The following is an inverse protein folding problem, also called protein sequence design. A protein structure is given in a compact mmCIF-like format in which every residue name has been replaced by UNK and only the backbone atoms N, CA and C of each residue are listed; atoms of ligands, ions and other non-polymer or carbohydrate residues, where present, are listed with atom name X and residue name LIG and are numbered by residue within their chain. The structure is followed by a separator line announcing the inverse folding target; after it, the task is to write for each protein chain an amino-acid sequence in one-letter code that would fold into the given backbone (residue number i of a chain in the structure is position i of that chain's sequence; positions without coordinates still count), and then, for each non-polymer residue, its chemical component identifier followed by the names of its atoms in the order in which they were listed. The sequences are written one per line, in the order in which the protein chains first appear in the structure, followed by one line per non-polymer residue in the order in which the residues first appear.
data_IF_458677464069
#
_entry.id   IF_458677464069
#
_cell.length_a   1.000
_cell.length_b   1.000
_cell.length_c   1.000
_cell.angle_alpha   90.00
_cell.angle_beta   90.00
_cell.angle_gamma   90.00
#
_symmetry.space_group_name_H-M   'P 1'
#
loop_
_entity.id
_entity.type
_entity.pdbx_description
1 polymer ?
#
# COMPACT_ATOMS: atom_id res chain seq x y z
N UNK A 1 5.05 19.64 22.83
CA UNK A 1 6.02 18.69 23.71
C UNK A 1 7.22 18.61 22.85
N UNK A 2 7.99 18.73 23.01
CA UNK A 2 9.64 18.44 22.41
C UNK A 2 10.10 16.92 22.59
N UNK A 3 9.81 16.30 21.80
CA UNK A 3 9.92 14.88 21.85
C UNK A 3 12.44 14.54 21.56
N UNK A 4 12.66 14.51 22.72
CA UNK A 4 13.88 14.39 23.20
C UNK A 4 14.50 12.97 22.83
N UNK A 5 15.44 12.46 21.61
CA UNK A 5 15.68 11.23 21.55
C UNK A 5 17.17 11.33 22.41
N UNK A 6 17.57 9.93 23.15
CA UNK A 6 18.46 10.25 23.77
C UNK A 6 19.00 8.78 23.42
N UNK A 7 20.34 8.78 22.83
CA UNK A 7 21.24 7.58 22.35
C UNK A 7 21.42 7.06 23.26
N UNK A 8 22.22 5.83 23.49
CA UNK A 8 23.05 4.88 24.06
C UNK A 8 24.27 5.66 24.75
N UNK A 9 24.92 6.37 24.11
CA UNK A 9 25.79 7.45 24.14
C UNK A 9 25.82 8.37 25.08
N UNK A 10 24.77 8.72 25.34
CA UNK A 10 24.19 10.09 26.47
C UNK A 10 23.89 11.05 25.73
N UNK A 11 24.22 11.10 24.63
CA UNK A 11 23.74 12.26 23.63
C UNK A 11 22.72 12.10 23.06
N UNK A 12 21.82 13.74 23.34
CA UNK A 12 20.60 14.23 22.99
C UNK A 12 20.49 14.88 21.38
N UNK A 13 19.62 13.99 20.78
CA UNK A 13 19.34 14.58 19.37
C UNK A 13 18.02 15.25 19.23
N UNK A 14 18.25 16.40 18.29
CA UNK A 14 16.98 16.79 17.69
C UNK A 14 16.34 15.77 16.71
N UNK A 15 15.03 16.27 16.99
CA UNK A 15 14.13 15.24 15.74
C UNK A 15 14.77 15.48 14.07
N UNK A 16 15.31 16.51 13.85
CA UNK A 16 15.52 17.01 12.56
C UNK A 16 17.30 15.90 11.82
N UNK A 17 17.99 16.30 13.17
CA UNK A 17 19.43 15.33 12.70
C UNK A 17 19.02 14.05 12.70
N UNK A 18 17.72 13.65 13.29
CA UNK A 18 17.58 11.93 12.64
C UNK A 18 16.53 12.06 11.69
N UNK A 19 15.80 13.18 11.28
CA UNK A 19 15.19 12.96 9.97
C UNK A 19 16.04 13.10 8.67
N UNK A 20 17.45 13.80 8.61
CA UNK A 20 18.58 14.28 7.95
C UNK A 20 19.24 12.88 7.76
N UNK A 21 20.00 11.85 9.06
CA UNK A 21 20.68 10.88 9.04
C UNK A 21 19.35 9.79 8.64
N UNK A 22 18.65 9.59 8.66
CA UNK A 22 17.74 8.54 8.17
C UNK A 22 17.41 8.46 6.31
N UNK A 23 17.05 10.35 5.45
CA UNK A 23 17.57 10.67 4.30
C UNK A 23 18.56 10.57 4.03
N UNK A 24 20.21 10.68 4.14
CA UNK A 24 21.13 10.41 4.07
C UNK A 24 21.42 9.13 3.77
N UNK A 25 20.83 8.04 3.92
CA UNK A 25 20.81 6.74 4.11
C UNK A 25 19.50 5.80 3.34
N UNK A 26 18.97 6.88 2.10
CA UNK A 26 17.96 6.35 1.64
C UNK A 26 16.56 6.16 2.38
N UNK A 27 16.38 6.37 3.99
CA UNK A 27 15.37 6.16 4.35
C UNK A 27 14.01 7.27 4.24
N UNK A 28 13.21 7.01 3.98
CA UNK A 28 11.81 7.76 3.58
C UNK A 28 10.62 7.68 4.21
N UNK A 29 9.67 8.43 4.63
CA UNK A 29 8.64 8.34 5.39
C UNK A 29 7.68 8.00 4.33
N UNK A 30 7.20 6.82 4.18
CA UNK A 30 5.96 6.93 3.46
C UNK A 30 4.89 6.07 3.83
N UNK A 31 3.59 6.95 3.34
CA UNK A 31 2.23 6.47 3.98
C UNK A 31 1.96 4.90 2.76
N UNK A 32 1.82 3.71 4.00
CA UNK A 32 1.73 2.28 3.02
C UNK A 32 -0.22 2.54 2.42
N UNK A 33 0.10 2.64 1.39
CA UNK A 33 -1.23 1.97 0.28
C UNK A 33 -2.17 1.54 1.03
N UNK A 34 -3.61 1.85 1.06
CA UNK A 34 -4.17 0.91 1.49
C UNK A 34 -4.55 -0.18 0.48
N UNK A 35 -5.16 -0.97 0.91
CA UNK A 35 -5.03 -2.32 0.10
C UNK A 35 -5.80 -3.49 1.03
N UNK A 36 -6.17 -4.03 0.51
CA UNK A 36 -7.46 -5.15 0.93
C UNK A 36 -6.53 -6.70 1.38
N UNK A 37 -6.61 -6.56 3.01
CA UNK A 37 -6.04 -7.71 3.92
C UNK A 37 -6.41 -9.13 2.95
N UNK A 38 -5.72 -9.74 1.89
CA UNK A 38 -6.03 -11.35 1.53
C UNK A 38 -5.14 -11.97 2.22
N UNK A 39 -5.91 -13.12 2.57
CA UNK A 39 -5.64 -14.31 2.76
C UNK A 39 -5.00 -15.05 1.70
N UNK A 40 -3.82 -16.41 2.12
CA UNK A 40 -3.40 -17.05 1.38
C UNK A 40 -3.74 -17.71 0.31
N UNK A 41 -5.29 -18.35 0.59
CA UNK A 41 -5.89 -18.99 -0.46
C UNK A 41 -6.55 -17.73 -1.37
N UNK A 42 -6.85 -16.64 -1.28
CA UNK A 42 -7.10 -15.72 -1.96
C UNK A 42 -5.97 -15.22 -3.14
N UNK A 43 -4.93 -15.17 -2.26
CA UNK A 43 -3.35 -14.67 -3.33
C UNK A 43 -3.60 -15.95 -4.27
N UNK A 44 -3.64 -17.15 -3.98
CA UNK A 44 -3.40 -18.45 -4.94
C UNK A 44 -4.45 -18.33 -6.26
N UNK A 45 -5.45 -17.90 -5.23
CA UNK A 45 -6.61 -18.06 -6.36
C UNK A 45 -6.68 -16.92 -7.61
N UNK A 46 -6.12 -15.46 -7.22
CA UNK A 46 -5.95 -14.50 -7.78
C UNK A 46 -4.17 -14.77 -8.96
N UNK A 47 -3.40 -15.57 -8.18
CA UNK A 47 -2.08 -15.69 -8.82
C UNK A 47 -2.62 -16.62 -10.11
N UNK A 48 -3.42 -17.66 -10.05
CA UNK A 48 -3.45 -19.01 -10.76
C UNK A 48 -4.61 -18.22 -11.73
N UNK A 49 -5.70 -17.16 -11.83
CA UNK A 49 -6.78 -16.45 -12.20
C UNK A 49 -5.58 -15.79 -13.42
N UNK A 50 -4.77 -15.03 -12.86
CA UNK A 50 -3.90 -14.35 -13.79
C UNK A 50 -2.98 -15.53 -14.94
N UNK A 51 -2.45 -16.02 -14.23
CA UNK A 51 -1.89 -16.94 -15.15
C UNK A 51 -2.92 -17.91 -16.39
N UNK A 52 -3.59 -17.94 -16.20
CA UNK A 52 -4.74 -18.67 -16.67
C UNK A 52 -5.22 -17.64 -18.19
N UNK A 53 -5.41 -16.43 -17.70
CA UNK A 53 -5.95 -15.68 -18.81
C UNK A 53 -4.79 -14.67 -19.55
N UNK A 54 -3.79 -14.70 -19.02
CA UNK A 54 -2.43 -13.60 -19.02
C UNK A 54 -2.20 -13.58 -20.85
N UNK A 55 -2.64 -14.77 -21.42
CA UNK A 55 -2.26 -14.68 -23.07
C UNK A 55 -3.46 -14.56 -24.20
N UNK A 56 -4.95 -14.47 -22.92
CA UNK A 56 -5.92 -14.03 -23.48
C UNK A 56 -5.94 -12.92 -24.48
N UNK A 57 -6.70 -12.34 -25.46
CA UNK A 57 -6.85 -11.75 -26.46
C UNK A 57 -7.64 -10.19 -26.01
N UNK A 58 -8.33 -9.60 -26.96
CA UNK A 58 -8.92 -8.41 -25.86
C UNK A 58 -9.95 -9.03 -26.52
N UNK A 59 -10.72 -9.73 -27.65
CA UNK A 59 -11.71 -10.36 -27.90
C UNK A 59 -12.63 -10.82 -26.99
N UNK A 60 -11.69 -11.41 -26.23
CA UNK A 60 -12.15 -12.51 -24.94
C UNK A 60 -12.72 -11.60 -24.20
N UNK A 61 -11.78 -10.29 -23.55
CA UNK A 61 -12.47 -9.75 -22.76
C UNK A 61 -13.47 -8.89 -23.19
N UNK A 62 -13.92 -8.49 -24.07
CA UNK A 62 -14.78 -7.49 -24.79
C UNK A 62 -16.00 -8.21 -24.72
N UNK A 63 -16.08 -9.70 -25.24
CA UNK A 63 -17.47 -10.65 -25.20
C UNK A 63 -17.53 -11.06 -23.89
N UNK A 64 -17.14 -10.19 -22.66
CA UNK A 64 -17.63 -10.73 -21.37
C UNK A 64 -18.08 -9.40 -20.29
N UNK A 65 -19.50 -10.13 -20.07
CA UNK A 65 -20.20 -9.26 -19.45
C UNK A 65 -19.83 -9.23 -18.00
N UNK A 66 -19.36 -7.99 -17.25
CA UNK A 66 -19.32 -8.06 -16.24
C UNK A 66 -20.20 -7.25 -15.24
N UNK A 67 -21.09 -7.78 -13.75
CA UNK A 67 -21.20 -7.51 -12.70
C UNK A 67 -20.95 -6.76 -11.80
N UNK A 68 -20.74 -5.76 -10.83
CA UNK A 68 -20.55 -5.19 -9.75
C UNK A 68 -21.90 -4.55 -8.74
N UNK A 69 -21.75 -5.03 -7.90
CA UNK A 69 -22.57 -3.59 -7.29
C UNK A 69 -21.43 -3.05 -6.33
N UNK A 70 -22.17 -1.66 -5.96
CA UNK A 70 -21.52 -0.74 -5.46
C UNK A 70 -22.50 0.63 -4.90
N UNK A 71 -22.30 0.97 -3.86
CA UNK A 71 -22.99 1.53 -2.30
C UNK A 71 -22.86 3.05 -3.30
N UNK A 72 -23.73 3.93 -3.16
CA UNK A 72 -23.58 5.34 -3.57
C UNK A 72 -23.93 5.79 -2.63
N UNK A 73 -22.96 6.68 -2.08
CA UNK A 73 -23.79 7.45 -0.38
C UNK A 73 -23.89 8.82 -0.97
N UNK A 74 -25.10 9.02 -0.24
CA UNK A 74 -26.18 10.59 -0.76
C UNK A 74 -25.16 11.58 0.06
N UNK A 75 -24.31 11.68 0.84
CA UNK A 75 -23.46 12.87 1.42
C UNK A 75 -21.78 12.13 1.16
N UNK A 76 -21.05 13.16 0.62
CA UNK A 76 -19.68 12.32 0.51
C UNK A 76 -18.55 12.01 2.06
N UNK A 77 -18.04 11.10 1.48
CA UNK A 77 -17.00 10.62 2.89
C UNK A 77 -16.24 12.06 3.27
N UNK A 78 -16.11 12.68 4.28
CA UNK A 78 -15.47 13.64 4.77
C UNK A 78 -13.55 13.35 4.83
#
# INVERSE_FOLDING_TARGET
MKHVFRLQTGVTLSHDTIRRTLQMKGMHGYRPPRKPLLEPMHKKARLGFARAHAEKDEDYWDSRLWKHEIKIPIFGTN
#
